data_IF_170928580646
#
_entry.id   IF_170928580646
#
_cell.length_a   1.000
_cell.length_b   1.000
_cell.length_c   1.000
_cell.angle_alpha   90.00
_cell.angle_beta   90.00
_cell.angle_gamma   90.00
#
_symmetry.space_group_name_H-M   'P 1'
#
loop_
_entity.id
_entity.type
_entity.pdbx_description
1 polymer ?
#
# COMPACT_ATOMS: atom_id res chain seq x y z
N UNK A 1 -4.03 -61.24 36.19
CA UNK A 1 -3.94 -59.83 36.09
C UNK A 1 -3.08 -59.05 36.80
N UNK A 2 -2.65 -57.90 36.66
CA UNK A 2 -1.73 -57.10 36.53
C UNK A 2 -2.00 -55.75 36.45
N UNK A 3 -2.79 -55.22 35.95
CA UNK A 3 -3.11 -53.78 35.48
C UNK A 3 -1.48 -52.82 35.52
N UNK A 4 -0.66 -52.70 34.66
CA UNK A 4 0.32 -51.75 34.24
C UNK A 4 -0.75 -50.76 34.44
N UNK A 5 -0.32 -49.53 35.51
CA UNK A 5 -1.02 -48.20 35.55
C UNK A 5 0.22 -47.62 34.61
N UNK A 6 -0.46 -46.85 33.67
CA UNK A 6 0.14 -45.92 32.16
C UNK A 6 -0.11 -44.85 33.66
N UNK A 7 0.98 -44.27 33.89
CA UNK A 7 0.99 -43.14 34.41
C UNK A 7 1.85 -41.81 33.23
N UNK A 8 0.26 -41.60 32.78
CA UNK A 8 0.44 -40.33 32.00
C UNK A 8 1.26 -39.12 33.24
N UNK A 9 2.22 -38.83 32.85
CA UNK A 9 3.24 -37.99 33.43
C UNK A 9 2.90 -36.53 32.38
N UNK A 10 2.18 -36.08 32.81
CA UNK A 10 1.70 -34.63 32.71
C UNK A 10 2.77 -34.26 33.25
N UNK A 11 4.28 -34.30 33.06
CA UNK A 11 5.26 -33.16 33.02
C UNK A 11 5.46 -32.03 33.49
N UNK A 12 4.84 -31.17 34.09
CA UNK A 12 5.25 -29.85 34.78
C UNK A 12 6.51 -29.44 34.15
N UNK A 13 6.63 -28.45 32.99
CA UNK A 13 7.72 -28.03 32.40
C UNK A 13 8.80 -27.81 33.94
N UNK A 14 9.85 -27.74 34.01
CA UNK A 14 10.53 -27.51 35.14
C UNK A 14 11.02 -25.92 35.10
N UNK A 15 10.81 -24.77 35.73
CA UNK A 15 11.06 -23.87 35.85
C UNK A 15 12.20 -23.39 34.99
N UNK A 16 13.14 -24.17 34.90
CA UNK A 16 14.35 -24.00 33.94
C UNK A 16 14.12 -23.82 32.20
N UNK A 17 13.42 -25.16 32.30
CA UNK A 17 12.53 -25.32 30.76
C UNK A 17 11.68 -24.29 30.56
N UNK A 18 10.79 -23.52 31.48
CA UNK A 18 10.18 -22.22 31.29
C UNK A 18 10.81 -21.54 30.60
N UNK A 19 11.92 -20.65 31.49
CA UNK A 19 12.62 -19.95 31.07
C UNK A 19 13.28 -19.75 29.83
N UNK A 20 14.24 -20.97 29.17
CA UNK A 20 14.26 -21.17 28.20
C UNK A 20 13.79 -21.00 27.07
N UNK A 21 12.38 -21.52 27.09
CA UNK A 21 11.22 -21.34 25.60
C UNK A 21 10.90 -19.93 25.60
N UNK A 22 10.91 -19.29 27.05
CA UNK A 22 10.12 -17.86 27.27
C UNK A 22 11.54 -16.76 26.43
N UNK A 23 12.91 -17.31 26.43
CA UNK A 23 14.08 -16.95 26.23
C UNK A 23 14.17 -17.03 24.34
N UNK A 24 13.47 -18.25 24.45
CA UNK A 24 13.76 -19.15 22.48
C UNK A 24 12.21 -17.67 22.31
N UNK A 25 11.82 -17.71 22.73
CA UNK A 25 10.22 -16.97 22.04
C UNK A 25 10.28 -15.61 21.79
N UNK A 26 11.13 -14.96 22.68
CA UNK A 26 11.48 -13.38 22.69
C UNK A 26 12.61 -12.84 21.73
N UNK A 27 13.53 -14.31 21.75
CA UNK A 27 14.48 -14.25 20.14
C UNK A 27 13.73 -14.38 18.71
N UNK A 28 12.66 -14.88 18.34
CA UNK A 28 11.95 -15.42 17.96
C UNK A 28 10.95 -14.17 17.25
N UNK A 29 10.34 -13.51 18.33
CA UNK A 29 9.59 -12.00 17.91
C UNK A 29 10.49 -11.40 17.70
N UNK A 30 11.32 -10.97 17.93
CA UNK A 30 12.48 -9.72 17.80
C UNK A 30 12.86 -10.23 16.39
N UNK A 31 13.22 -11.36 15.76
CA UNK A 31 13.74 -11.71 14.46
C UNK A 31 12.48 -11.30 13.45
N UNK A 32 11.18 -11.81 13.72
CA UNK A 32 10.24 -11.63 13.12
C UNK A 32 9.38 -9.85 12.75
N UNK A 33 9.36 -9.36 13.61
CA UNK A 33 9.01 -7.68 13.67
C UNK A 33 9.62 -7.22 12.75
N UNK A 34 10.89 -6.96 11.99
CA UNK A 34 11.84 -6.37 11.20
C UNK A 34 10.82 -6.79 9.78
N UNK A 35 10.78 -8.16 9.46
CA UNK A 35 9.73 -8.86 8.31
C UNK A 35 8.65 -8.63 8.13
N UNK A 36 7.73 -8.50 9.11
CA UNK A 36 6.72 -8.18 9.11
C UNK A 36 6.08 -6.26 8.60
N UNK A 37 7.35 -6.02 9.09
CA UNK A 37 6.80 -4.07 9.16
C UNK A 37 7.80 -4.19 7.45
N UNK A 38 8.63 -5.09 6.66
CA UNK A 38 8.54 -5.04 5.24
C UNK A 38 7.67 -4.99 4.22
N UNK A 39 6.95 -6.23 4.84
CA UNK A 39 6.03 -6.92 4.10
C UNK A 39 5.06 -5.56 4.21
N UNK A 40 4.12 -5.06 5.16
CA UNK A 40 3.30 -3.93 5.55
C UNK A 40 4.01 -2.97 4.89
N UNK A 41 4.86 -2.57 4.56
CA UNK A 41 5.43 -1.25 3.94
C UNK A 41 4.98 -1.80 1.91
N UNK A 42 5.71 -2.67 1.37
CA UNK A 42 5.25 -3.20 0.31
C UNK A 42 3.45 -3.37 -0.38
N UNK A 43 2.67 -3.45 0.88
CA UNK A 43 1.33 -3.91 0.72
C UNK A 43 0.73 -2.98 0.58
N UNK A 44 1.22 -1.88 1.53
CA UNK A 44 0.57 -0.32 1.30
C UNK A 44 1.15 0.07 -0.19
N UNK A 45 2.51 0.07 -0.68
CA UNK A 45 3.06 0.68 -1.51
C UNK A 45 2.22 0.01 -2.74
N UNK A 46 1.93 -1.49 -3.24
CA UNK A 46 0.76 -2.32 -3.85
C UNK A 46 -0.41 -1.41 -4.29
N UNK A 47 -1.00 -1.32 -2.90
CA UNK A 47 -2.36 -0.63 -3.09
C UNK A 47 -2.51 0.55 -3.17
N UNK A 48 -1.28 1.62 -3.36
CA UNK A 48 -1.61 3.22 -3.69
C UNK A 48 -0.95 3.19 -5.07
N UNK A 49 -0.07 1.84 -5.31
CA UNK A 49 0.21 1.79 -6.88
C UNK A 49 -0.97 1.51 -7.67
N UNK A 50 -2.18 0.66 -7.38
CA UNK A 50 -3.29 0.54 -7.80
C UNK A 50 -4.31 1.62 -7.70
N UNK A 51 -4.15 2.24 -6.60
CA UNK A 51 -5.14 3.36 -6.75
C UNK A 51 -4.50 4.38 -7.41
N UNK A 52 -3.34 5.01 -7.63
CA UNK A 52 -2.81 5.54 -9.05
C UNK A 52 -3.29 5.61 -10.00
N UNK A 53 -3.02 3.96 -10.33
CA UNK A 53 -3.44 3.49 -11.87
C UNK A 53 -4.67 3.67 -12.28
N UNK A 54 -5.40 3.23 -11.32
CA UNK A 54 -6.94 3.93 -11.54
C UNK A 54 -7.29 5.11 -11.94
N UNK A 55 -7.03 6.24 -10.84
CA UNK A 55 -6.53 7.34 -11.39
C UNK A 55 -6.21 8.00 -12.52
N UNK A 56 -5.54 7.18 -13.24
CA UNK A 56 -4.52 7.89 -14.08
C UNK A 56 -6.06 7.33 -15.35
N UNK A 57 -6.30 6.13 -15.19
CA UNK A 57 -7.17 5.93 -16.14
C UNK A 57 -8.22 6.56 -16.48
N UNK A 58 -9.05 6.87 -15.14
CA UNK A 58 -10.22 7.45 -14.91
C UNK A 58 -10.19 8.79 -15.17
N UNK A 59 -8.70 9.76 -15.28
CA UNK A 59 -8.23 11.20 -15.56
C UNK A 59 -8.21 10.87 -17.18
N UNK A 60 -7.95 9.81 -17.56
CA UNK A 60 -7.44 9.78 -19.25
C UNK A 60 -8.92 9.80 -20.03
N UNK A 61 -9.85 8.62 -19.51
CA UNK A 61 -11.22 8.43 -19.58
C UNK A 61 -11.83 9.91 -19.88
N UNK A 62 -11.82 10.35 -18.67
CA UNK A 62 -12.57 11.70 -18.07
C UNK A 62 -12.36 12.83 -19.20
N UNK A 63 -10.86 12.73 -19.46
CA UNK A 63 -10.33 14.01 -20.82
C UNK A 63 -10.79 13.57 -21.90
N UNK A 64 -10.90 11.97 -22.50
CA UNK A 64 -11.10 11.69 -23.46
C UNK A 64 -12.68 11.89 -23.83
N UNK A 65 -13.79 11.82 -23.16
CA UNK A 65 -15.02 11.90 -23.01
C UNK A 65 -15.40 13.45 -23.14
N UNK A 66 -15.35 13.99 -21.69
CA UNK A 66 -15.15 15.65 -21.69
C UNK A 66 -14.16 16.38 -22.53
N UNK A 67 -12.80 16.39 -23.05
CA UNK A 67 -12.41 17.32 -23.57
C UNK A 67 -11.46 17.94 -22.74
N UNK A 68 -11.85 17.80 -21.29
CA UNK A 68 -11.04 18.33 -19.94
C UNK A 68 -10.35 17.91 -19.44
N UNK A 69 -9.32 18.68 -18.66
CA UNK A 69 -9.18 17.51 -17.30
C UNK A 69 -9.89 17.91 -15.97
N UNK A 70 -9.98 16.95 -15.39
CA UNK A 70 -10.74 16.70 -13.89
C UNK A 70 -10.09 18.17 -12.63
N UNK A 71 -10.95 18.63 -12.34
CA UNK A 71 -10.67 19.73 -10.98
C UNK A 71 -10.35 18.86 -9.92
N UNK A 72 -10.86 18.01 -9.52
CA UNK A 72 -10.71 17.04 -8.10
C UNK A 72 -11.19 15.68 -8.57
N UNK A 73 -10.47 14.85 -7.81
CA UNK A 73 -10.90 13.24 -8.02
C UNK A 73 -12.28 13.16 -7.35
N UNK A 74 -13.00 14.33 -6.09
CA UNK A 74 -14.20 14.15 -6.50
C UNK A 74 -15.20 14.10 -7.54
N UNK A 75 -14.57 15.09 -8.33
CA UNK A 75 -15.46 15.31 -9.93
C UNK A 75 -15.40 13.83 -10.48
N UNK A 76 -13.96 13.15 -10.61
CA UNK A 76 -14.26 11.90 -11.25
C UNK A 76 -14.88 11.30 -10.60
N UNK A 77 -15.24 10.60 -9.29
CA UNK A 77 -16.13 10.00 -8.31
C UNK A 77 -17.51 10.09 -8.59
N UNK A 78 -18.08 11.69 -8.28
CA UNK A 78 -19.52 12.63 -9.11
C UNK A 78 -19.86 11.85 -10.20
N UNK A 79 -18.86 11.88 -11.50
CA UNK A 79 -19.42 11.68 -12.69
C UNK A 79 -19.42 10.27 -12.82
N UNK A 80 -18.79 9.27 -11.89
CA UNK A 80 -18.90 7.60 -12.37
C UNK A 80 -17.58 7.12 -13.03
N UNK A 81 -16.51 7.74 -13.38
CA UNK A 81 -15.58 7.25 -13.53
C UNK A 81 -14.78 6.69 -12.37
N UNK A 82 -15.18 6.77 -11.12
CA UNK A 82 -14.16 6.24 -9.69
C UNK A 82 -15.76 5.60 -9.69
N UNK A 83 -15.51 4.09 -9.09
CA UNK A 83 -16.62 3.43 -8.42
C UNK A 83 -16.36 3.77 -6.75
N UNK A 84 -15.71 4.25 -6.21
CA UNK A 84 -15.56 4.60 -4.65
C UNK A 84 -14.50 5.64 -4.94
N UNK A 85 -14.95 6.43 -3.86
CA UNK A 85 -13.96 8.00 -3.15
C UNK A 85 -12.47 7.75 -2.77
N UNK A 86 -11.78 8.05 -3.78
CA UNK A 86 -9.92 8.00 -3.47
C UNK A 86 -9.54 9.28 -2.32
N UNK A 87 -9.53 9.04 -0.93
CA UNK A 87 -8.77 9.76 0.04
C UNK A 87 -7.67 10.04 -0.14
N UNK A 88 -7.25 11.65 0.24
CA UNK A 88 -5.48 11.67 0.02
C UNK A 88 -5.03 11.93 -1.01
N UNK A 89 -5.55 11.78 -1.89
CA UNK A 89 -5.34 12.35 -3.36
C UNK A 89 -5.58 13.69 -4.08
N UNK A 90 -4.56 14.26 -4.72
CA UNK A 90 -5.40 15.83 -5.26
C UNK A 90 -4.52 15.56 -7.10
N UNK A 91 -4.91 16.35 -7.35
CA UNK A 91 -5.48 16.94 -9.12
C UNK A 91 -5.05 18.18 -9.29
N UNK A 92 -3.48 18.11 -9.93
CA UNK A 92 -3.31 19.82 -9.95
C UNK A 92 -2.80 19.10 -11.28
N UNK A 93 -3.41 20.63 -11.97
CA UNK A 93 -3.66 20.56 -13.47
C UNK A 93 -2.31 21.37 -14.07
N UNK A 94 -1.42 20.77 -15.25
CA UNK A 94 -0.21 21.91 -15.44
C UNK A 94 -0.73 21.50 -17.17
N UNK A 95 -0.29 22.97 -17.91
CA UNK A 95 -1.04 22.87 -19.10
C UNK A 95 -0.92 22.15 -19.74
N UNK A 96 0.17 20.87 -20.32
CA UNK A 96 -0.01 19.79 -20.80
C UNK A 96 0.30 18.12 -20.09
N UNK A 97 0.15 18.50 -18.63
CA UNK A 97 0.12 17.43 -18.05
C UNK A 97 -0.63 17.53 -16.97
N UNK A 98 -0.94 16.20 -16.15
CA UNK A 98 -1.94 16.06 -15.03
C UNK A 98 -1.00 15.87 -13.59
N UNK A 99 -0.70 16.55 -12.48
CA UNK A 99 -0.01 16.04 -11.64
C UNK A 99 -0.73 15.56 -10.32
N UNK A 100 -0.50 14.46 -10.26
CA UNK A 100 -1.68 13.72 -9.21
C UNK A 100 -0.41 13.40 -8.21
N UNK A 101 -0.94 14.42 -6.70
CA UNK A 101 -0.13 14.86 -5.56
C UNK A 101 -1.24 13.77 -4.46
N UNK A 102 -0.43 12.83 -3.98
CA UNK A 102 -0.27 11.62 -2.90
C UNK A 102 -0.07 12.72 -1.81
N UNK A 103 -1.19 12.77 -0.56
CA UNK A 103 -1.13 13.38 0.58
C UNK A 103 -1.31 11.94 1.61
N UNK A 104 0.03 10.69 1.61
CA UNK A 104 -0.24 9.45 2.12
C UNK A 104 0.59 9.57 2.49
N UNK A 105 1.11 9.29 3.59
CA UNK A 105 2.49 8.54 4.01
C UNK A 105 3.01 7.05 3.37
N UNK A 106 3.91 7.27 2.67
CA UNK A 106 4.56 6.17 1.75
C UNK A 106 6.14 6.40 1.97
N UNK A 107 6.86 5.36 1.59
CA UNK A 107 7.85 5.37 1.55
C UNK A 107 8.08 5.27 -0.21
N UNK A 108 8.68 6.29 -0.55
CA UNK A 108 8.86 5.78 -2.16
C UNK A 108 9.58 5.35 -3.14
N UNK A 109 10.68 4.75 -1.85
CA UNK A 109 11.50 3.67 -3.00
C UNK A 109 10.88 2.28 -3.21
N UNK A 110 9.59 2.32 -1.95
CA UNK A 110 8.83 0.79 -2.88
C UNK A 110 7.75 1.14 -3.70
N UNK A 111 7.27 2.45 -4.10
CA UNK A 111 6.51 3.02 -5.17
C UNK A 111 7.30 3.20 -6.91
N UNK A 112 8.80 3.32 -6.76
CA UNK A 112 9.52 3.72 -7.71
C UNK A 112 9.61 2.62 -8.44
N UNK A 113 9.80 1.06 -8.15
CA UNK A 113 9.96 -0.13 -9.19
C UNK A 113 8.44 -0.70 -9.46
N UNK A 114 7.17 0.08 -8.88
CA UNK A 114 6.08 -0.62 -9.68
C UNK A 114 5.57 0.83 -10.58
N UNK A 115 5.64 2.11 -10.03
CA UNK A 115 5.13 2.99 -11.24
C UNK A 115 6.44 4.00 -10.96
N UNK A 116 7.37 3.71 -12.51
CA UNK A 116 8.06 4.54 -12.70
C UNK A 116 7.83 6.01 -13.01
N UNK A 117 8.98 7.13 -12.53
CA UNK A 117 8.76 8.50 -12.78
C UNK A 117 7.78 8.90 -11.64
N UNK A 118 7.89 8.40 -10.60
CA UNK A 118 6.97 9.10 -9.00
C UNK A 118 8.48 9.71 -8.78
N UNK A 119 8.02 10.99 -8.25
CA UNK A 119 9.00 12.01 -7.35
C UNK A 119 8.62 12.57 -6.15
N UNK A 120 9.11 12.62 -5.18
CA UNK A 120 8.93 13.20 -4.53
C UNK A 120 9.31 14.78 -3.88
N UNK A 121 8.45 15.40 -3.84
CA UNK A 121 8.30 17.23 -3.72
C UNK A 121 7.76 17.65 -2.69
N UNK A 122 8.39 18.30 -1.83
CA UNK A 122 7.74 18.99 -0.66
C UNK A 122 7.16 18.05 0.38
N UNK A 123 7.86 16.90 0.34
CA UNK A 123 7.45 15.27 1.45
C UNK A 123 5.91 14.58 1.07
N UNK A 124 5.89 14.80 -0.27
CA UNK A 124 4.50 14.31 -0.71
C UNK A 124 4.67 13.77 -1.74
N UNK A 125 4.30 12.50 -2.38
CA UNK A 125 4.62 11.89 -3.48
C UNK A 125 3.72 12.15 -4.89
N UNK A 126 4.37 12.78 -5.84
CA UNK A 126 3.86 13.02 -6.99
C UNK A 126 4.38 12.71 -8.07
N UNK A 127 3.12 12.30 -9.18
CA UNK A 127 3.44 11.81 -10.59
C UNK A 127 2.86 12.71 -11.83
N UNK A 128 3.55 12.80 -12.26
CA UNK A 128 3.42 13.58 -13.57
C UNK A 128 2.88 12.48 -14.87
N UNK A 129 1.79 12.95 -15.16
CA UNK A 129 1.15 11.97 -16.12
C UNK A 129 1.44 12.77 -17.14
N UNK A 130 1.74 12.67 -18.71
CA UNK A 130 1.31 13.67 -19.61
C UNK A 130 0.66 12.71 -20.35
N UNK A 131 -1.20 13.61 -20.36
CA UNK A 131 -1.68 13.26 -21.28
C UNK A 131 -1.56 13.25 -22.71
N UNK A 132 -1.51 12.13 -23.36
CA UNK A 132 -1.49 11.94 -24.84
C UNK A 132 -2.71 12.10 -26.01
N UNK A 133 -2.43 13.29 -26.40
CA UNK A 133 -3.00 13.31 -27.26
C UNK A 133 -3.00 12.21 -28.93
N UNK A 134 -3.39 11.34 -28.33
CA UNK A 134 -3.48 10.60 -29.40
C UNK A 134 -5.32 11.01 -30.21
N UNK A 135 -4.85 11.42 -31.51
CA UNK A 135 -5.44 11.27 -32.75
C UNK A 135 -7.04 12.05 -32.43
N UNK A 136 -7.33 13.22 -32.29
CA UNK A 136 -8.50 13.82 -32.89
C UNK A 136 -8.23 14.79 -34.11
#
# INVERSE_FOLDING_TARGET
MKRRRRFSFFLFPSYLEVMITFGIVLILIGALIPQAKGFLEKSKALKIAKEIKILEMAITSFYELEGRVPRSVNELFENGYLLFELEGYEIENESDSVKIVLKKEVDPSYLEPIIPGIKKENGNVSLKIKIRREYM
#
